data_IF_028825888371
#
_entry.id   IF_028825888371
#
_cell.length_a   1.000
_cell.length_b   1.000
_cell.length_c   1.000
_cell.angle_alpha   90.00
_cell.angle_beta   90.00
_cell.angle_gamma   90.00
#
_symmetry.space_group_name_H-M   'P 1'
#
loop_
_entity.id
_entity.type
_entity.pdbx_description
1 polymer ?
#
# COMPACT_ATOMS: atom_id res chain seq x y z
N UNK A 1 4.69 15.11 21.36
CA UNK A 1 4.55 13.63 21.44
C UNK A 1 3.55 13.53 20.49
N UNK A 2 2.91 14.18 19.94
CA UNK A 2 1.65 13.82 18.40
C UNK A 2 2.98 13.92 17.32
N UNK A 3 3.85 14.54 17.24
CA UNK A 3 4.73 14.46 16.50
C UNK A 3 5.86 13.15 15.67
N UNK A 4 5.77 12.52 17.03
CA UNK A 4 6.96 11.11 17.17
C UNK A 4 5.97 10.24 17.15
N UNK A 5 4.69 10.34 17.21
CA UNK A 5 3.83 9.34 16.52
C UNK A 5 3.96 9.40 15.27
N UNK A 6 3.53 10.28 14.65
CA UNK A 6 3.01 10.73 13.35
C UNK A 6 4.35 10.09 12.59
N UNK A 7 5.45 10.53 13.20
CA UNK A 7 6.86 10.09 12.32
C UNK A 7 6.80 8.39 12.27
N UNK A 8 6.81 7.42 13.85
CA UNK A 8 6.95 6.42 13.57
C UNK A 8 5.95 5.59 12.52
N UNK A 9 4.57 6.20 12.46
CA UNK A 9 3.13 5.84 11.89
C UNK A 9 3.95 6.15 9.92
N UNK A 10 4.55 7.03 9.88
CA UNK A 10 5.19 7.21 8.59
C UNK A 10 6.00 6.28 8.11
N UNK A 11 7.10 5.90 8.71
CA UNK A 11 8.13 5.12 8.89
C UNK A 11 7.40 3.52 8.42
N UNK A 12 5.96 3.64 8.85
CA UNK A 12 5.08 2.07 8.64
C UNK A 12 5.12 2.48 7.18
N UNK A 13 4.18 3.14 6.88
CA UNK A 13 3.85 3.33 5.69
C UNK A 13 4.81 3.33 4.51
N UNK A 14 6.04 3.88 4.73
CA UNK A 14 6.91 3.34 3.56
C UNK A 14 7.51 2.41 3.67
N UNK A 15 7.20 1.23 4.80
CA UNK A 15 8.13 0.14 4.61
C UNK A 15 6.55 -0.80 3.97
N UNK A 16 5.47 -0.44 3.95
CA UNK A 16 4.03 -1.01 3.25
C UNK A 16 4.52 -0.54 1.65
N UNK A 17 5.27 0.94 1.29
CA UNK A 17 4.93 1.06 -0.07
C UNK A 17 6.09 0.93 -0.58
N UNK A 18 7.43 0.29 -0.20
CA UNK A 18 7.99 -0.26 -0.56
C UNK A 18 8.86 -2.00 -0.42
N UNK A 19 6.92 -2.60 0.05
CA UNK A 19 6.80 -3.50 -0.12
C UNK A 19 6.73 -4.64 -1.78
N UNK A 20 7.76 -5.42 -1.64
CA UNK A 20 7.58 -6.02 -2.93
C UNK A 20 6.58 -6.57 -3.92
N UNK A 21 5.84 -6.99 -2.99
CA UNK A 21 4.32 -6.99 -3.43
C UNK A 21 3.80 -5.93 -4.49
N UNK A 22 3.37 -4.73 -3.46
CA UNK A 22 2.88 -4.04 -4.25
C UNK A 22 3.55 -2.94 -5.14
N UNK A 23 4.95 -3.12 -4.81
CA UNK A 23 5.73 -3.04 -6.19
C UNK A 23 5.95 -3.56 -7.57
N UNK A 24 5.50 -4.67 -7.06
CA UNK A 24 5.29 -5.61 -8.61
C UNK A 24 3.93 -5.52 -9.06
N UNK A 25 2.95 -5.12 -7.95
CA UNK A 25 1.40 -4.65 -8.31
C UNK A 25 1.65 -3.26 -9.18
N UNK A 26 1.88 -2.61 -8.30
CA UNK A 26 1.88 -1.27 -9.10
C UNK A 26 2.21 -1.16 -10.58
N UNK A 27 3.28 -1.99 -11.22
CA UNK A 27 4.09 -1.90 -11.86
C UNK A 27 3.36 -2.67 -13.28
N UNK A 28 2.60 -4.10 -12.88
CA UNK A 28 1.69 -3.97 -13.44
C UNK A 28 0.06 -3.59 -14.04
N UNK A 29 -0.34 -2.85 -12.73
CA UNK A 29 -1.22 -2.13 -12.95
C UNK A 29 -0.82 -0.53 -13.52
N UNK A 30 0.48 -0.11 -13.92
CA UNK A 30 0.72 0.75 -14.13
C UNK A 30 0.94 2.08 -13.78
N UNK A 31 0.85 2.24 -12.22
CA UNK A 31 0.45 3.30 -11.22
C UNK A 31 1.69 3.46 -10.98
N UNK A 32 2.94 3.12 -11.13
CA UNK A 32 3.90 3.44 -10.58
C UNK A 32 4.80 4.61 -10.61
N UNK A 33 4.22 5.68 -11.24
CA UNK A 33 4.53 6.84 -11.37
C UNK A 33 3.57 7.85 -10.08
N UNK A 34 2.52 7.43 -9.87
CA UNK A 34 1.65 7.72 -8.70
C UNK A 34 2.69 7.45 -7.59
N UNK A 35 2.44 6.27 -7.23
CA UNK A 35 3.73 5.49 -6.01
C UNK A 35 4.74 6.25 -5.94
N UNK A 36 5.99 6.58 -6.87
CA UNK A 36 6.63 7.26 -6.84
C UNK A 36 6.13 8.80 -6.17
N UNK A 37 5.33 9.48 -6.97
CA UNK A 37 4.87 10.82 -6.87
C UNK A 37 4.55 11.02 -4.97
N UNK A 38 3.89 9.71 -4.10
CA UNK A 38 3.46 9.58 -2.85
C UNK A 38 4.56 9.65 -1.92
N UNK A 39 6.04 8.76 -2.75
CA UNK A 39 7.07 8.51 -1.91
C UNK A 39 7.80 9.99 -2.13
N UNK A 40 7.56 10.98 -2.85
CA UNK A 40 8.15 12.16 -2.62
C UNK A 40 7.48 12.86 -1.47
N UNK A 41 6.67 12.73 -1.35
CA UNK A 41 5.43 13.34 -1.00
C UNK A 41 5.60 12.86 0.64
N UNK A 42 5.72 12.15 1.04
CA UNK A 42 6.12 11.55 2.33
C UNK A 42 7.17 11.71 2.92
N UNK A 43 8.44 11.35 2.07
CA UNK A 43 9.11 12.61 1.97
C UNK A 43 9.91 13.69 2.57
N UNK A 44 9.29 14.67 1.92
CA UNK A 44 8.78 16.06 2.13
C UNK A 44 8.05 16.23 4.08
N UNK A 45 6.96 15.10 3.86
CA UNK A 45 6.81 15.37 5.29
C UNK A 45 7.21 15.12 6.80
N UNK A 46 7.94 14.28 6.27
CA UNK A 46 8.85 13.46 7.47
C UNK A 46 10.29 14.86 7.63
N UNK A 47 10.28 15.60 6.67
CA UNK A 47 11.01 16.53 6.96
C UNK A 47 10.99 17.72 7.38
N UNK A 48 9.83 18.14 7.63
CA UNK A 48 8.71 18.99 7.77
C UNK A 48 8.40 18.51 9.49
N UNK A 49 8.74 17.67 9.37
CA UNK A 49 8.10 16.71 11.05
C UNK A 49 9.59 16.51 11.89
N UNK A 50 10.87 16.36 11.17
CA UNK A 50 11.80 16.89 11.95
C UNK A 50 12.26 18.52 12.65
N UNK A 51 11.30 19.21 11.34
CA UNK A 51 12.17 20.38 11.09
C UNK A 51 11.25 21.33 12.30
N UNK A 52 9.81 21.07 12.50
CA UNK A 52 9.24 21.13 13.38
C UNK A 52 9.33 20.51 15.26
N UNK A 53 9.80 18.91 14.86
CA UNK A 53 10.83 18.98 16.34
C UNK A 53 11.20 19.41 16.73
N UNK A 54 12.62 19.71 16.18
CA UNK A 54 13.70 20.78 16.37
C UNK A 54 13.32 22.24 16.67
N UNK A 55 12.68 22.59 15.98
CA UNK A 55 11.86 24.23 16.16
C UNK A 55 11.13 24.35 17.76
N UNK A 56 10.46 23.55 18.18
CA UNK A 56 9.24 23.75 19.49
C UNK A 56 8.32 24.70 19.63
N UNK A 57 7.92 25.10 18.26
CA UNK A 57 7.34 26.22 17.70
C UNK A 57 5.85 25.89 17.05
N UNK A 58 5.08 25.70 18.58
CA UNK A 58 3.68 25.25 17.94
C UNK A 58 2.70 26.17 17.74
N UNK A 59 3.38 26.66 16.38
CA UNK A 59 2.24 27.98 15.66
C UNK A 59 1.12 27.06 15.30
N UNK A 60 -0.30 28.30 15.18
CA UNK A 60 -1.57 27.63 15.14
C UNK A 60 -1.74 26.60 13.87
N UNK A 61 -0.98 27.22 13.03
CA UNK A 61 -0.75 26.41 11.08
C UNK A 61 -0.34 25.42 11.37
N UNK A 62 0.76 24.61 12.12
CA UNK A 62 1.59 23.12 12.11
C UNK A 62 0.69 22.73 12.35
N UNK A 63 -0.38 23.03 13.77
CA UNK A 63 -1.18 22.14 13.77
C UNK A 63 -2.36 21.65 13.00
N UNK A 64 -2.72 22.70 12.27
CA UNK A 64 -3.45 22.31 11.06
C UNK A 64 -3.36 21.07 10.18
N UNK A 65 -1.78 21.65 9.69
CA UNK A 65 -0.89 20.89 9.29
C UNK A 65 -1.02 19.40 9.16
N UNK A 66 -0.46 19.30 10.61
CA UNK A 66 -0.55 18.32 10.95
C UNK A 66 -1.93 17.67 11.52
N UNK A 67 -3.17 17.65 11.10
CA UNK A 67 -4.15 17.56 10.96
C UNK A 67 -4.77 16.63 9.67
N UNK A 68 -3.91 17.82 8.92
CA UNK A 68 -4.23 16.97 7.46
C UNK A 68 -2.93 16.42 7.06
N UNK A 69 -2.44 16.04 7.65
CA UNK A 69 -1.23 14.81 7.54
C UNK A 69 -1.64 13.33 8.37
N UNK A 70 -2.45 13.73 9.29
CA UNK A 70 -2.67 12.39 9.54
C UNK A 70 -4.03 12.13 8.83
N UNK A 71 -4.89 13.36 8.23
CA UNK A 71 -6.15 12.69 7.25
C UNK A 71 -5.83 12.00 5.98
N UNK A 72 -4.50 12.61 5.32
CA UNK A 72 -3.75 11.97 4.12
C UNK A 72 -3.23 10.68 5.00
N UNK A 73 -2.59 10.22 5.70
CA UNK A 73 -2.36 8.89 6.46
C UNK A 73 -3.58 8.12 6.36
N UNK A 74 -4.63 8.63 6.66
CA UNK A 74 -5.79 7.30 6.49
C UNK A 74 -5.96 7.16 5.24
N UNK A 75 -5.71 7.82 4.37
CA UNK A 75 -6.83 7.63 3.13
C UNK A 75 -5.53 6.95 2.23
N UNK A 76 -3.63 6.85 2.74
CA UNK A 76 -3.10 6.17 2.14
C UNK A 76 -3.17 4.67 2.94
N UNK A 77 -3.60 4.27 4.15
CA UNK A 77 -3.72 3.02 4.30
C UNK A 77 -4.98 2.27 4.13
N UNK A 78 -6.24 3.37 3.97
CA UNK A 78 -7.35 2.54 3.19
C UNK A 78 -7.42 1.97 1.87
N UNK A 79 -6.23 2.55 0.91
CA UNK A 79 -5.68 2.56 -0.36
C UNK A 79 -5.24 1.60 -0.74
N UNK A 80 -3.82 1.09 0.49
CA UNK A 80 -3.12 0.30 0.54
C UNK A 80 -3.52 -1.56 1.11
N UNK A 81 -4.90 -1.07 1.88
CA UNK A 81 -5.72 -2.19 2.23
C UNK A 81 -6.68 -2.57 1.28
N UNK A 82 -7.13 -1.83 0.27
CA UNK A 82 -7.54 -2.10 -1.07
C UNK A 82 -6.78 -2.83 -1.76
N UNK A 83 -5.58 -2.27 -2.06
CA UNK A 83 -4.86 -2.76 -3.22
C UNK A 83 -4.29 -4.27 -2.99
N UNK A 84 -4.17 -4.72 -1.50
CA UNK A 84 -3.88 -5.81 -0.55
C UNK A 84 -4.91 -7.12 -0.71
N UNK A 85 -5.99 -6.15 -0.52
CA UNK A 85 -7.08 -6.93 -0.99
C UNK A 85 -7.27 -7.11 -2.55
N UNK A 86 -6.87 -6.34 -3.35
CA UNK A 86 -7.65 -6.90 -4.93
C UNK A 86 -5.83 -7.95 -5.20
N UNK A 87 -5.16 -7.65 -4.77
CA UNK A 87 -3.80 -8.57 -5.04
C UNK A 87 -4.18 -10.22 -4.70
N UNK A 88 -4.38 -10.13 -3.26
CA UNK A 88 -5.19 -11.14 -2.70
C UNK A 88 -6.27 -12.07 -3.76
N UNK A 89 -6.79 -11.17 -4.13
CA UNK A 89 -7.84 -11.61 -4.54
C UNK A 89 -7.64 -12.12 -6.74
N UNK A 90 -7.04 -11.57 -6.78
CA UNK A 90 -6.24 -11.90 -8.29
C UNK A 90 -5.07 -12.95 -8.19
N UNK A 91 -5.27 -13.36 -7.05
CA UNK A 91 -3.57 -14.68 -6.64
C UNK A 91 -4.87 -15.82 -6.48
N UNK A 92 -6.04 -15.39 -5.98
CA UNK A 92 -7.10 -16.42 -5.65
C UNK A 92 -8.18 -16.93 -7.10
N UNK A 93 -7.95 -16.23 -8.26
CA UNK A 93 -8.84 -16.33 -9.00
C UNK A 93 -7.98 -17.36 -10.07
N UNK A 94 -6.31 -17.02 -9.94
CA UNK A 94 -5.14 -18.09 -10.67
C UNK A 94 -5.22 -18.85 -10.08
N UNK A 95 -5.07 -18.80 -9.14
CA UNK A 95 -5.11 -20.41 -8.40
C UNK A 95 -6.59 -21.37 -8.38
N UNK A 96 -7.68 -20.97 -8.65
CA UNK A 96 -8.64 -21.47 -9.37
C UNK A 96 -8.75 -22.30 -10.49
N UNK A 97 -8.42 -21.47 -11.65
CA UNK A 97 -8.05 -21.98 -12.67
C UNK A 97 -7.43 -23.40 -13.20
N UNK A 98 -6.28 -23.49 -12.30
CA UNK A 98 -5.71 -24.90 -11.76
C UNK A 98 -6.33 -26.26 -11.64
N UNK A 99 -7.30 -25.64 -11.45
CA UNK A 99 -8.13 -26.86 -10.93
C UNK A 99 -9.21 -27.37 -11.41
N UNK A 100 -9.94 -26.48 -12.98
CA UNK A 100 -11.07 -26.70 -13.53
C UNK A 100 -9.88 -27.68 -15.22
N UNK A 101 -8.93 -27.52 -15.41
CA UNK A 101 -8.19 -28.09 -16.27
C UNK A 101 -7.48 -29.58 -16.10
N UNK A 102 -7.70 -29.53 -14.96
CA UNK A 102 -7.27 -31.24 -14.11
C UNK A 102 -8.37 -32.09 -14.30
N UNK A 103 -9.33 -31.65 -14.11
CA UNK A 103 -10.78 -32.67 -14.10
C UNK A 103 -11.50 -32.97 -15.50
N UNK A 104 -11.36 -32.12 -16.51
CA UNK A 104 -11.65 -32.63 -17.51
C UNK A 104 -10.60 -33.96 -18.43
N UNK A 105 -9.46 -34.21 -17.51
CA UNK A 105 -8.86 -35.69 -18.48
C UNK A 105 -8.96 -36.67 -17.61
N UNK A 106 -9.75 -36.84 -16.25
CA UNK A 106 -10.15 -37.98 -16.01
C UNK A 106 -11.68 -38.84 -16.21
N UNK A 107 -12.14 -38.41 -17.51
CA UNK A 107 -13.53 -39.02 -17.77
C UNK A 107 -13.78 -39.77 -18.91
N UNK A 108 -12.21 -40.16 -19.80
CA UNK A 108 -12.10 -40.97 -21.12
C UNK A 108 -11.20 -41.67 -21.05
N UNK A 109 -11.37 -42.85 -19.81
CA UNK A 109 -10.73 -44.37 -20.37
C UNK A 109 -11.50 -45.39 -19.87
N UNK A 110 -12.51 -45.47 -19.90
CA UNK A 110 -13.50 -46.20 -19.35
C UNK A 110 -14.88 -46.61 -20.12
N UNK A 111 -14.38 -46.73 -21.69
CA UNK A 111 -15.00 -47.02 -22.71
C UNK A 111 -14.63 -47.44 -24.11
N UNK A 112 -13.99 -48.84 -23.98
CA UNK A 112 -13.86 -49.29 -25.21
C UNK A 112 -13.30 -50.96 -24.85
N UNK A 113 -14.46 -51.90 -25.02
CA UNK A 113 -13.99 -53.40 -25.24
C UNK A 113 -13.28 -54.00 -24.63
#
# INVERSE_FOLDING_TARGET
MAEFLLSKCLDILFDRLLSSDLLKFARLEGIREELDKWRKTMTIIQRVLDDAEEQQRTEKTVKDWLDDLRDLFYDMEDLLDEFATEALHERKLMAGESQASASMMVQKTDESC
#
